data_IF_556067711690
#
_entry.id   IF_556067711690
#
_cell.length_a   1.000
_cell.length_b   1.000
_cell.length_c   1.000
_cell.angle_alpha   90.00
_cell.angle_beta   90.00
_cell.angle_gamma   90.00
#
_symmetry.space_group_name_H-M   'P 1'
#
loop_
_entity.id
_entity.type
_entity.pdbx_description
1 polymer ?
#
# COMPACT_ATOMS: atom_id res chain seq x y z
N UNK A 1 21.60 5.56 17.21
CA UNK A 1 22.20 6.44 16.02
C UNK A 1 23.16 7.16 16.34
N UNK A 2 24.20 7.85 15.57
CA UNK A 2 24.94 8.76 14.59
C UNK A 2 23.80 9.81 14.22
N UNK A 3 24.48 11.12 14.42
CA UNK A 3 24.04 12.29 14.50
C UNK A 3 24.31 12.49 12.83
N UNK A 4 24.75 12.07 11.89
CA UNK A 4 25.20 11.55 10.29
C UNK A 4 24.01 10.71 9.70
N UNK A 5 23.12 9.72 10.74
CA UNK A 5 22.07 9.22 10.01
C UNK A 5 20.73 9.87 9.81
N UNK A 6 20.30 10.62 10.17
CA UNK A 6 18.97 11.71 9.92
C UNK A 6 19.28 11.87 8.74
N UNK A 7 20.48 12.74 8.34
CA UNK A 7 20.56 13.10 6.44
C UNK A 7 20.27 12.40 5.93
N UNK A 8 20.81 11.27 6.31
CA UNK A 8 20.64 9.09 5.12
C UNK A 8 19.42 9.30 5.21
N UNK A 9 18.86 9.35 5.85
CA UNK A 9 17.17 9.14 5.95
C UNK A 9 16.61 10.15 4.81
N UNK A 10 16.70 11.31 4.57
CA UNK A 10 15.85 12.17 3.67
C UNK A 10 17.14 12.20 2.28
N UNK A 11 18.03 11.63 2.06
CA UNK A 11 18.85 11.82 1.19
C UNK A 11 19.13 10.19 0.05
N UNK A 12 18.89 10.33 -1.03
CA UNK A 12 19.18 8.97 -2.00
C UNK A 12 17.69 8.71 -2.26
N UNK A 13 18.08 7.05 -2.29
CA UNK A 13 16.98 6.20 -2.51
C UNK A 13 15.20 6.19 -1.18
N UNK A 14 15.75 6.37 -0.49
CA UNK A 14 14.99 6.27 0.80
C UNK A 14 13.44 7.38 0.43
N UNK A 15 13.85 8.85 0.74
CA UNK A 15 12.59 9.40 -0.01
C UNK A 15 11.52 8.77 -0.66
N UNK A 16 12.05 8.32 -2.27
CA UNK A 16 11.39 8.03 -3.16
C UNK A 16 10.67 6.41 -3.12
N UNK A 17 11.17 5.55 -2.34
CA UNK A 17 10.62 4.61 -1.52
C UNK A 17 9.39 4.66 -0.46
N UNK A 18 9.70 5.80 0.52
CA UNK A 18 9.00 5.87 1.05
C UNK A 18 7.25 6.76 0.56
N UNK A 19 7.71 7.05 -0.72
CA UNK A 19 6.56 7.50 -1.52
C UNK A 19 5.76 6.84 -2.12
N UNK A 20 6.06 5.46 -2.78
CA UNK A 20 5.68 4.44 -3.06
C UNK A 20 4.86 3.81 -1.59
N UNK A 21 5.02 3.76 -0.23
CA UNK A 21 4.60 3.19 0.94
C UNK A 21 3.37 3.73 0.99
N UNK A 22 3.84 5.16 0.91
CA UNK A 22 2.14 6.18 1.11
C UNK A 22 1.52 6.02 0.20
N UNK A 23 1.99 6.09 -1.01
CA UNK A 23 0.76 5.12 -2.40
C UNK A 23 -0.21 4.08 -2.05
N UNK A 24 0.59 3.44 -1.20
CA UNK A 24 -0.13 2.02 -1.22
C UNK A 24 -0.97 2.25 -0.09
N UNK A 25 -0.48 2.80 1.26
CA UNK A 25 -1.54 3.43 2.14
C UNK A 25 -2.26 4.14 1.55
N UNK A 26 -2.51 4.82 0.76
CA UNK A 26 -3.47 5.78 0.17
C UNK A 26 -4.49 4.92 -0.22
N UNK A 27 -3.73 3.67 -0.63
CA UNK A 27 -5.15 2.86 -1.69
C UNK A 27 -5.87 1.69 -0.46
N UNK A 28 -5.36 2.12 0.39
CA UNK A 28 -6.39 1.41 1.52
C UNK A 28 -7.48 2.27 1.87
N UNK A 29 -6.90 3.47 2.06
CA UNK A 29 -7.74 4.45 2.47
C UNK A 29 -8.82 4.75 1.64
N UNK A 30 -9.14 4.69 0.78
CA UNK A 30 -9.89 4.27 -0.68
C UNK A 30 -10.96 3.31 -0.67
N UNK A 31 -10.28 2.17 0.04
CA UNK A 31 -11.27 0.71 0.33
C UNK A 31 -11.77 0.86 1.31
N UNK A 32 -11.55 1.71 2.04
CA UNK A 32 -11.97 1.77 3.38
C UNK A 32 -13.13 2.78 3.64
N UNK A 33 -13.06 4.02 2.49
CA UNK A 33 -13.84 4.73 1.83
C UNK A 33 -15.52 3.86 1.55
N UNK A 34 -15.60 3.00 0.63
CA UNK A 34 -16.29 2.44 0.10
C UNK A 34 -16.75 0.99 1.03
N UNK A 35 -16.14 0.62 2.23
CA UNK A 35 -16.22 0.16 3.04
C UNK A 35 -17.81 0.08 3.78
N UNK A 36 -18.46 1.37 3.85
CA UNK A 36 -19.56 1.91 4.35
C UNK A 36 -20.59 1.59 3.17
N UNK A 37 -20.30 1.74 2.24
CA UNK A 37 -21.42 1.33 1.58
C UNK A 37 -21.64 -0.81 1.03
N UNK A 38 -20.52 -0.97 1.67
CA UNK A 38 -20.31 -2.62 1.36
C UNK A 38 -21.08 -3.52 2.37
N UNK A 39 -21.71 -4.46 2.16
CA UNK A 39 -22.52 -5.27 3.09
C UNK A 39 -21.85 -6.23 3.45
N UNK A 40 -21.13 -6.04 5.53
CA UNK A 40 -20.38 -6.46 6.10
C UNK A 40 -18.29 -6.36 5.63
N UNK A 41 -18.56 -5.43 5.85
CA UNK A 41 -17.33 -4.87 5.66
C UNK A 41 -15.79 -5.36 6.36
N UNK A 42 -15.92 -5.93 7.15
CA UNK A 42 -15.29 -6.53 7.95
C UNK A 42 -14.78 -8.13 7.30
N UNK A 43 -15.87 -8.51 6.32
CA UNK A 43 -15.08 -9.88 5.40
C UNK A 43 -14.97 -9.63 3.84
N UNK A 44 -15.39 -8.40 3.75
CA UNK A 44 -14.97 -8.15 2.09
C UNK A 44 -13.77 -7.27 1.86
N UNK A 45 -13.80 -6.32 2.58
CA UNK A 45 -12.33 -5.42 2.90
C UNK A 45 -10.90 -6.51 2.77
N UNK A 46 -10.80 -7.24 3.23
CA UNK A 46 -9.64 -8.06 3.54
C UNK A 46 -9.79 -8.58 2.48
N UNK A 47 -10.74 -9.52 1.67
CA UNK A 47 -10.92 -10.27 0.65
C UNK A 47 -10.57 -9.19 -0.46
N UNK A 48 -10.91 -7.95 -0.70
CA UNK A 48 -11.14 -7.58 -2.06
C UNK A 48 -9.68 -7.12 -2.11
N UNK A 49 -8.79 -6.69 -0.72
CA UNK A 49 -7.89 -6.90 -0.75
C UNK A 49 -6.70 -7.89 -1.42
N UNK A 50 -7.30 -8.88 -0.65
CA UNK A 50 -6.16 -10.57 -0.94
C UNK A 50 -6.52 -10.94 -2.82
N UNK A 51 -7.59 -10.59 -3.26
CA UNK A 51 -8.04 -10.91 -4.38
C UNK A 51 -7.09 -9.94 -5.62
N UNK A 52 -7.16 -7.99 -5.28
CA UNK A 52 -6.68 -7.22 -5.87
C UNK A 52 -5.04 -8.00 -5.99
N UNK A 53 -4.55 -7.69 -5.29
CA UNK A 53 -3.10 -8.21 -4.99
C UNK A 53 -2.84 -9.50 -5.55
N UNK A 54 -3.99 -10.41 -5.34
CA UNK A 54 -3.28 -11.66 -6.15
C UNK A 54 -3.52 -11.43 -7.70
N UNK A 55 -4.77 -11.04 -8.20
CA UNK A 55 -5.02 -10.48 -9.53
C UNK A 55 -3.73 -9.48 -10.60
N UNK A 56 -3.32 -8.30 -9.55
CA UNK A 56 -1.99 -8.00 -9.97
C UNK A 56 -0.99 -8.80 -10.44
N UNK A 57 -0.40 -9.61 -8.77
CA UNK A 57 0.61 -10.76 -9.08
C UNK A 57 0.57 -11.63 -10.20
N UNK A 58 -0.61 -12.52 -10.46
CA UNK A 58 -0.47 -12.86 -12.01
C UNK A 58 -0.73 -12.27 -12.73
N UNK A 59 -1.02 -11.17 -12.90
CA UNK A 59 -0.99 -9.94 -14.57
C UNK A 59 0.36 -9.94 -14.79
N UNK A 60 1.47 -9.83 -13.29
CA UNK A 60 2.76 -9.50 -13.64
C UNK A 60 3.71 -10.41 -13.84
N UNK A 61 3.47 -11.48 -13.49
CA UNK A 61 3.94 -12.93 -13.59
C UNK A 61 3.90 -13.04 -14.90
N UNK A 62 2.46 -13.32 -15.32
CA UNK A 62 2.30 -14.09 -16.39
C UNK A 62 2.28 -12.72 -17.56
N UNK A 63 2.94 -12.07 -17.81
CA UNK A 63 3.50 -10.83 -18.36
C UNK A 63 5.02 -10.74 -18.76
#
# INVERSE_FOLDING_TARGET
PSSADIPMVFQGAFPVAMVYVMYAYSGWNAAAYIAGEVRNPTRAVPVALIGGTLAVTVLYVGL
#
